data_IF_228640220223
#
_entry.id   IF_228640220223
#
_cell.length_a   1.000
_cell.length_b   1.000
_cell.length_c   1.000
_cell.angle_alpha   90.00
_cell.angle_beta   90.00
_cell.angle_gamma   90.00
#
_symmetry.space_group_name_H-M   'P 1'
#
loop_
_entity.id
_entity.type
_entity.pdbx_description
1 polymer ?
#
# COMPACT_ATOMS: atom_id res chain seq x y z
N UNK A 1 -27.86 -15.45 4.62
CA UNK A 1 -27.27 -14.52 2.87
C UNK A 1 -25.74 -14.85 2.68
N UNK A 2 -25.88 -15.45 1.66
CA UNK A 2 -24.60 -15.84 1.08
C UNK A 2 -24.24 -15.10 -0.21
N UNK A 3 -23.18 -14.76 -0.76
CA UNK A 3 -22.85 -14.52 -2.15
C UNK A 3 -23.31 -15.53 -3.55
N UNK A 4 -23.75 -14.66 -4.20
CA UNK A 4 -23.98 -15.25 -5.71
C UNK A 4 -22.54 -14.96 -6.64
N UNK A 5 -22.27 -16.39 -6.87
CA UNK A 5 -20.83 -16.11 -8.03
C UNK A 5 -21.23 -15.60 -9.24
N UNK A 6 -20.73 -14.45 -9.64
CA UNK A 6 -20.66 -14.24 -10.67
C UNK A 6 -19.70 -14.30 -11.85
N UNK A 7 -19.43 -14.08 -12.99
CA UNK A 7 -18.67 -14.01 -14.17
C UNK A 7 -18.35 -12.37 -14.63
N UNK A 8 -17.05 -12.02 -14.42
CA UNK A 8 -16.95 -10.70 -15.33
C UNK A 8 -15.56 -10.23 -16.10
N UNK A 9 -16.10 -10.17 -17.20
CA UNK A 9 -14.81 -9.70 -17.90
C UNK A 9 -13.55 -9.26 -17.45
N UNK A 10 -12.33 -9.53 -17.32
CA UNK A 10 -11.02 -8.78 -16.67
C UNK A 10 -11.27 -7.09 -17.48
N UNK A 11 -11.23 -7.20 -18.76
CA UNK A 11 -11.36 -5.63 -19.58
C UNK A 11 -12.79 -5.20 -19.38
N UNK A 12 -13.68 -5.17 -18.43
CA UNK A 12 -14.62 -4.57 -18.46
C UNK A 12 -14.94 -3.42 -18.18
N UNK A 13 -14.88 -2.33 -18.85
CA UNK A 13 -14.69 -0.89 -18.45
C UNK A 13 -15.87 -0.19 -17.74
N UNK A 14 -16.99 -0.86 -17.78
CA UNK A 14 -18.30 -1.01 -16.53
C UNK A 14 -17.60 -0.48 -15.26
N UNK A 15 -18.68 0.73 -14.41
CA UNK A 15 -17.99 1.11 -13.07
C UNK A 15 -19.16 0.10 -12.27
N UNK A 16 -20.25 -0.40 -13.29
CA UNK A 16 -21.21 -0.78 -12.32
C UNK A 16 -20.89 -2.20 -11.56
N UNK A 17 -21.86 -2.47 -10.36
CA UNK A 17 -21.64 -3.38 -9.36
C UNK A 17 -22.91 -4.29 -8.81
N UNK A 18 -22.70 -5.00 -8.91
CA UNK A 18 -24.10 -6.30 -8.80
C UNK A 18 -23.50 -6.29 -6.86
N UNK A 19 -24.88 -6.24 -6.68
CA UNK A 19 -25.09 -5.87 -4.82
C UNK A 19 -24.47 -7.92 -4.16
N UNK A 20 -24.19 -8.08 -3.44
CA UNK A 20 -24.41 -9.18 -2.37
C UNK A 20 -23.73 -10.28 -3.27
N UNK A 21 -22.70 -9.88 -4.35
CA UNK A 21 -21.60 -10.57 -5.09
C UNK A 21 -20.36 -11.21 -5.13
N UNK A 22 -19.83 -12.31 -5.56
CA UNK A 22 -18.38 -12.69 -5.43
C UNK A 22 -18.05 -13.38 -6.65
N UNK A 23 -16.35 -12.38 -7.17
CA UNK A 23 -16.05 -12.25 -8.33
C UNK A 23 -14.70 -12.67 -8.54
N UNK A 24 -14.43 -13.71 -9.60
CA UNK A 24 -12.78 -13.55 -9.90
C UNK A 24 -12.40 -12.60 -10.61
N UNK A 25 -11.63 -11.98 -9.40
CA UNK A 25 -10.51 -10.93 -9.98
C UNK A 25 -8.82 -11.56 -10.70
N UNK A 26 -8.95 -12.66 -10.45
CA UNK A 26 -7.34 -12.79 -10.87
C UNK A 26 -7.51 -13.06 -12.67
N UNK A 27 -6.16 -12.51 -12.91
CA UNK A 27 -5.71 -12.72 -14.27
C UNK A 27 -5.45 -14.79 -14.57
N UNK A 28 -6.13 -14.99 -15.87
CA UNK A 28 -5.74 -16.56 -16.17
C UNK A 28 -6.19 -17.85 -15.23
N UNK A 29 -5.08 -18.31 -14.34
CA UNK A 29 -5.79 -19.56 -13.46
C UNK A 29 -6.01 -19.22 -11.76
N UNK A 30 -5.49 -17.69 -11.85
CA UNK A 30 -5.33 -17.18 -10.63
C UNK A 30 -7.02 -17.37 -9.99
N UNK A 31 -6.99 -17.32 -8.74
CA UNK A 31 -8.22 -17.52 -8.10
C UNK A 31 -8.31 -16.12 -7.33
N UNK A 32 -8.53 -15.15 -7.14
CA UNK A 32 -8.51 -13.97 -6.62
C UNK A 32 -10.26 -13.16 -6.48
N UNK A 33 -10.16 -13.68 -4.88
CA UNK A 33 -12.45 -13.43 -4.74
C UNK A 33 -12.27 -11.91 -4.19
N UNK A 34 -12.96 -11.01 -5.13
CA UNK A 34 -13.83 -9.76 -4.71
C UNK A 34 -15.34 -9.95 -4.33
N UNK A 35 -15.44 -9.63 -3.16
CA UNK A 35 -16.65 -9.58 -2.64
C UNK A 35 -17.61 -8.03 -2.22
N UNK A 36 -18.86 -7.83 -2.75
CA UNK A 36 -19.73 -6.71 -2.53
C UNK A 36 -20.87 -7.09 -2.01
N UNK A 37 -20.94 -5.72 -0.58
CA UNK A 37 -22.05 -5.81 -0.08
C UNK A 37 -23.44 -5.40 -0.44
N UNK A 38 -24.67 -5.46 -0.09
CA UNK A 38 -25.93 -5.55 -0.33
C UNK A 38 -26.35 -3.73 -0.86
N UNK A 39 -25.11 -3.23 -1.09
CA UNK A 39 -24.83 -1.59 -1.71
C UNK A 39 -24.23 -1.67 -2.93
N UNK A 40 -23.73 -2.65 -3.52
CA UNK A 40 -22.67 -3.03 -4.30
C UNK A 40 -21.23 -2.60 -4.25
N UNK A 41 -21.30 -2.13 -3.07
CA UNK A 41 -20.04 -1.72 -2.21
C UNK A 41 -18.43 -2.71 -2.70
N UNK A 42 -17.42 -2.95 -2.87
CA UNK A 42 -16.48 -3.45 -2.92
C UNK A 42 -16.05 -3.47 -1.09
N UNK A 43 -16.33 -4.62 -0.43
CA UNK A 43 -15.86 -4.49 0.57
C UNK A 43 -14.90 -5.35 1.49
N UNK A 44 -14.39 -6.25 0.49
CA UNK A 44 -13.39 -7.19 0.67
C UNK A 44 -12.61 -8.12 -0.51
N UNK A 45 -11.39 -8.32 -0.41
CA UNK A 45 -10.72 -8.94 -1.30
C UNK A 45 -9.77 -9.92 -0.85
N UNK A 46 -9.97 -11.22 -1.33
CA UNK A 46 -9.31 -12.31 -1.02
C UNK A 46 -8.04 -12.88 -1.85
N UNK A 47 -7.28 -13.69 -1.10
CA UNK A 47 -6.60 -14.68 -2.27
C UNK A 47 -5.27 -15.44 -1.65
N UNK A 48 -5.41 -16.65 -1.51
CA UNK A 48 -4.52 -17.91 -0.62
C UNK A 48 -3.14 -17.41 -0.83
N UNK A 49 -2.89 -17.24 -2.00
CA UNK A 49 -1.51 -17.13 -2.95
C UNK A 49 -1.69 -15.91 -3.69
N UNK A 50 -0.90 -15.19 -3.55
CA UNK A 50 -0.67 -13.49 -4.74
C UNK A 50 0.47 -13.90 -5.91
N UNK A 51 0.14 -14.36 -7.01
CA UNK A 51 1.17 -14.66 -8.15
C UNK A 51 1.57 -13.77 -9.24
N UNK A 52 2.60 -13.40 -9.19
CA UNK A 52 3.46 -12.36 -9.65
C UNK A 52 2.67 -11.90 -11.32
N UNK A 53 3.01 -11.65 -11.88
CA UNK A 53 2.45 -11.44 -13.33
C UNK A 53 4.11 -11.56 -14.26
N UNK A 54 4.14 -12.59 -15.33
CA UNK A 54 5.27 -12.96 -16.20
C UNK A 54 4.80 -12.44 -17.46
N UNK A 55 5.58 -11.07 -17.68
CA UNK A 55 5.85 -10.34 -18.69
C UNK A 55 5.89 -11.18 -20.07
N UNK A 56 6.98 -12.28 -19.98
CA UNK A 56 7.91 -12.94 -20.86
C UNK A 56 6.29 -14.34 -21.27
N UNK A 57 5.79 -14.49 -20.57
CA UNK A 57 5.17 -15.92 -20.68
C UNK A 57 3.49 -15.64 -20.60
N UNK A 58 3.26 -14.77 -20.03
CA UNK A 58 1.79 -13.89 -20.32
C UNK A 58 1.56 -13.21 -21.51
N UNK A 59 -0.14 -13.21 -21.81
CA UNK A 59 -0.39 -12.57 -22.94
C UNK A 59 -0.20 -10.85 -22.64
N UNK A 60 0.47 -10.18 -21.99
CA UNK A 60 0.34 -8.47 -21.72
C UNK A 60 0.27 -7.81 -23.35
N UNK A 61 -0.19 -6.84 -22.68
CA UNK A 61 0.47 -5.70 -23.73
C UNK A 61 1.50 -5.19 -24.08
N UNK A 62 1.93 -4.57 -25.01
CA UNK A 62 3.02 -4.17 -25.20
C UNK A 62 3.56 -2.65 -23.41
N UNK A 63 2.37 -2.64 -23.05
CA UNK A 63 2.55 -1.38 -21.62
C UNK A 63 2.66 -2.28 -20.79
N UNK A 64 3.12 -3.42 -20.66
CA UNK A 64 2.97 -4.51 -20.09
C UNK A 64 1.78 -4.98 -18.98
N UNK A 65 0.64 -4.23 -19.39
CA UNK A 65 -0.83 -4.35 -18.69
C UNK A 65 -1.33 -5.79 -19.26
N UNK A 66 -2.25 -6.32 -18.25
CA UNK A 66 -3.18 -7.10 -19.19
C UNK A 66 -3.97 -6.61 -20.00
N UNK A 67 -4.52 -5.49 -19.70
CA UNK A 67 -5.82 -4.82 -20.49
C UNK A 67 -5.38 -3.25 -20.76
N UNK A 68 -6.08 -2.30 -21.58
CA UNK A 68 -5.51 -1.34 -22.14
C UNK A 68 -6.29 -0.12 -21.22
N UNK A 69 -7.07 -0.41 -20.25
CA UNK A 69 -7.87 0.50 -19.41
C UNK A 69 -8.27 0.34 -18.09
N UNK A 70 -8.72 0.70 -17.53
CA UNK A 70 -9.76 0.00 -15.61
C UNK A 70 -11.50 0.79 -16.05
N UNK A 71 -11.78 0.22 -15.68
CA UNK A 71 -12.90 0.04 -15.18
C UNK A 71 -13.51 1.56 -14.53
N UNK A 72 -14.67 2.31 -15.22
CA UNK A 72 -14.77 3.35 -14.37
C UNK A 72 -16.26 3.75 -13.79
N UNK A 73 -15.73 3.12 -12.73
CA UNK A 73 -16.41 3.09 -11.62
C UNK A 73 -16.54 4.58 -10.56
N UNK A 74 -18.21 4.79 -10.14
CA UNK A 74 -18.55 5.87 -9.60
C UNK A 74 -17.75 6.97 -8.71
N UNK A 75 -17.02 7.59 -9.05
CA UNK A 75 -15.74 8.63 -8.54
C UNK A 75 -14.51 8.98 -9.42
N UNK A 76 -14.16 7.68 -10.02
CA UNK A 76 -13.32 8.25 -10.69
C UNK A 76 -13.20 9.20 -11.38
N UNK A 77 -13.92 9.74 -11.83
CA UNK A 77 -14.38 11.25 -12.82
C UNK A 77 -13.67 12.02 -12.17
N UNK A 78 -13.09 12.05 -10.75
CA UNK A 78 -12.37 13.27 -10.22
C UNK A 78 -10.87 13.11 -9.98
N UNK A 79 -10.28 14.38 -10.76
CA UNK A 79 -9.23 14.64 -11.16
C UNK A 79 -8.29 14.34 -10.01
N UNK A 80 -8.33 14.10 -9.00
CA UNK A 80 -7.59 13.71 -7.36
C UNK A 80 -8.09 12.27 -6.95
N UNK A 81 -8.69 11.69 -7.93
CA UNK A 81 -8.74 10.37 -7.60
C UNK A 81 -8.17 9.66 -8.94
N UNK A 82 -7.44 8.37 -8.72
CA UNK A 82 -6.92 7.07 -9.88
C UNK A 82 -8.07 6.10 -9.27
N UNK A 83 -7.66 5.61 -10.97
CA UNK A 83 -8.55 3.90 -10.56
C UNK A 83 -7.57 2.99 -9.74
N UNK A 84 -7.92 2.98 -8.58
CA UNK A 84 -6.71 2.45 -8.03
C UNK A 84 -7.18 0.86 -8.06
N UNK A 85 -6.13 -0.03 -8.28
CA UNK A 85 -6.17 -1.44 -8.05
C UNK A 85 -6.46 -1.86 -6.72
N UNK A 86 -7.34 -2.89 -6.21
CA UNK A 86 -7.15 -3.40 -5.02
C UNK A 86 -5.67 -4.29 -5.03
N UNK A 87 -5.57 -5.65 -6.29
CA UNK A 87 -4.65 -6.10 -6.17
C UNK A 87 -4.19 -5.49 -7.94
N UNK A 88 -3.31 -5.24 -7.84
CA UNK A 88 -2.23 -4.21 -9.26
C UNK A 88 -2.35 -5.72 -10.09
N UNK A 89 -2.07 -5.28 -11.43
CA UNK A 89 -1.80 -5.65 -13.02
C UNK A 89 -0.30 -7.16 -12.27
N UNK A 90 0.80 -6.07 -11.86
CA UNK A 90 1.92 -6.59 -11.21
C UNK A 90 1.70 -7.99 -10.62
N UNK A 91 0.92 -8.22 -9.95
CA UNK A 91 0.36 -8.89 -8.78
C UNK A 91 -0.87 -10.14 -9.59
N UNK A 92 -0.93 -10.05 -10.94
CA UNK A 92 -1.94 -11.05 -11.80
C UNK A 92 -3.53 -10.43 -11.13
N UNK A 93 -3.70 -9.59 -10.77
CA UNK A 93 -5.04 -9.05 -10.71
C UNK A 93 -5.52 -8.23 -12.24
N UNK A 94 -7.08 -8.41 -12.53
CA UNK A 94 -7.62 -7.56 -13.45
C UNK A 94 -8.45 -6.52 -13.45
N UNK A 95 -8.40 -5.50 -14.24
CA UNK A 95 -8.72 -4.37 -13.91
C UNK A 95 -10.57 -4.08 -14.15
N UNK A 96 -11.30 -4.71 -13.72
CA UNK A 96 -12.65 -4.52 -14.15
C UNK A 96 -13.22 -4.26 -12.66
N UNK A 97 -14.94 -3.84 -12.63
CA UNK A 97 -15.11 -2.83 -11.49
C UNK A 97 -14.54 -3.08 -10.02
N UNK A 98 -14.90 -4.73 -10.09
CA UNK A 98 -14.68 -5.53 -8.62
C UNK A 98 -13.01 -5.23 -8.26
N UNK A 99 -12.15 -5.12 -8.70
CA UNK A 99 -10.66 -4.92 -8.15
C UNK A 99 -10.72 -3.19 -8.15
N UNK A 100 -10.97 -2.71 -8.72
CA UNK A 100 -10.61 -1.12 -9.09
C UNK A 100 -11.95 -0.13 -7.92
N UNK A 101 -10.90 0.99 -7.27
CA UNK A 101 -11.99 1.80 -6.47
C UNK A 101 -10.92 2.81 -6.60
N UNK A 102 -12.31 3.89 -6.58
CA UNK A 102 -11.86 5.33 -6.64
C UNK A 102 -10.73 5.96 -5.51
N UNK A 103 -9.47 6.15 -5.60
CA UNK A 103 -8.49 5.83 -4.61
C UNK A 103 -7.70 7.48 -4.80
N UNK A 104 -7.77 7.99 -3.84
CA UNK A 104 -6.53 9.25 -3.76
C UNK A 104 -5.37 9.11 -4.46
N UNK A 105 -5.14 9.73 -5.68
CA UNK A 105 -3.77 9.67 -6.47
C UNK A 105 -2.22 9.68 -5.95
N UNK A 106 -1.63 10.40 -4.79
CA UNK A 106 -0.78 10.10 -4.03
C UNK A 106 -0.74 9.31 -3.61
N UNK A 107 -1.69 8.51 -2.63
CA UNK A 107 -1.46 7.74 -2.08
C UNK A 107 -1.45 6.19 -3.22
N UNK A 108 -2.49 6.19 -4.02
CA UNK A 108 -1.83 4.87 -4.79
C UNK A 108 -0.96 4.65 -5.70
N UNK A 109 -0.12 5.92 -6.64
CA UNK A 109 0.98 5.70 -7.00
C UNK A 109 2.59 5.73 -5.87
N UNK A 110 2.48 6.57 -4.73
CA UNK A 110 3.33 6.45 -3.69
C UNK A 110 3.55 6.38 -2.30
N UNK A 111 1.81 6.07 -1.98
CA UNK A 111 1.62 5.80 -0.11
C UNK A 111 1.98 4.24 -0.21
N UNK A 112 1.53 3.84 0.98
CA UNK A 112 1.15 2.80 1.43
C UNK A 112 0.61 1.40 0.77
N UNK A 113 0.05 1.77 0.03
CA UNK A 113 -0.63 0.69 -1.08
C UNK A 113 0.74 0.12 -1.86
N UNK A 114 1.93 1.26 -2.86
CA UNK A 114 2.94 1.03 -3.07
C UNK A 114 3.53 -0.02 -2.38
N UNK A 115 4.03 0.75 -1.12
CA UNK A 115 4.70 0.17 -0.38
C UNK A 115 4.44 -1.93 -0.60
N UNK A 116 3.11 -1.86 -0.32
CA UNK A 116 2.31 -3.22 -0.24
C UNK A 116 3.23 -3.68 -1.32
N UNK A 117 3.09 -3.38 -2.35
CA UNK A 117 2.95 -3.40 -3.84
C UNK A 117 4.59 -4.38 -4.34
N UNK A 118 5.11 -3.08 -4.17
CA UNK A 118 6.83 -3.29 -3.94
C UNK A 118 7.02 -4.71 -2.90
N UNK A 119 6.93 -4.80 -1.85
CA UNK A 119 7.08 -5.90 -1.07
C UNK A 119 6.92 -7.34 -1.42
N UNK A 120 5.66 -7.38 -1.69
CA UNK A 120 5.15 -8.57 -2.47
C UNK A 120 6.05 -8.74 -3.62
N UNK A 121 6.29 -8.07 -4.41
CA UNK A 121 7.55 -8.47 -5.82
C UNK A 121 8.36 -8.91 -5.31
N UNK A 122 8.80 -8.11 -4.32
CA UNK A 122 10.51 -8.50 -4.32
C UNK A 122 10.94 -9.61 -3.57
N UNK A 123 9.54 -10.09 -2.73
CA UNK A 123 9.76 -11.44 -1.98
C UNK A 123 9.19 -12.31 -3.26
N UNK A 124 8.63 -12.48 -4.54
CA UNK A 124 8.14 -13.39 -5.14
C UNK A 124 6.86 -13.45 -5.40
N UNK A 125 5.89 -13.16 -4.22
CA UNK A 125 4.53 -13.34 -4.16
C UNK A 125 4.65 -13.04 -2.37
N UNK A 126 3.30 -13.27 -2.28
CA UNK A 126 2.64 -13.44 -0.50
C UNK A 126 1.37 -14.38 -0.89
N UNK A 127 1.30 -14.98 0.52
CA UNK A 127 0.10 -15.83 0.83
C UNK A 127 -1.08 -15.46 1.72
N UNK A 128 -2.34 -15.72 2.28
CA UNK A 128 -3.08 -15.10 3.03
C UNK A 128 -3.48 -13.77 2.60
N UNK A 129 -3.63 -13.70 1.54
CA UNK A 129 -3.42 -11.35 1.18
C UNK A 129 -5.32 -12.04 1.65
N UNK A 130 -5.63 -10.61 2.61
CA UNK A 130 -6.80 -9.74 2.72
C UNK A 130 -6.74 -8.62 2.17
N UNK A 131 -7.26 -7.77 1.44
CA UNK A 131 -8.05 -6.49 1.93
C UNK A 131 -9.28 -6.29 2.58
N UNK A 132 -9.59 -5.82 3.08
CA UNK A 132 -10.83 -4.93 3.93
C UNK A 132 -11.15 -3.55 3.60
N UNK A 133 -12.14 -3.18 2.75
CA UNK A 133 -12.32 -1.81 2.21
C UNK A 133 -13.32 -1.73 2.70
N UNK A 134 -13.67 -0.24 4.05
CA UNK A 134 -14.17 0.80 4.52
C UNK A 134 -15.27 1.84 3.94
N UNK A 135 -16.23 2.33 3.93
CA UNK A 135 -17.07 3.63 3.60
C UNK A 135 -17.55 4.22 4.54
N UNK A 136 -17.98 5.41 4.37
CA UNK A 136 -18.42 6.77 5.22
C UNK A 136 -19.90 5.96 5.07
N UNK A 137 -20.67 5.65 4.53
CA UNK A 137 -22.09 5.42 4.24
C UNK A 137 -21.91 4.57 2.85
N UNK A 138 -23.57 4.11 2.41
CA UNK A 138 -23.76 2.71 2.42
C UNK A 138 -24.28 3.88 0.43
N UNK A 139 -24.01 4.81 0.25
CA UNK A 139 -24.51 5.44 -1.23
C UNK A 139 -23.07 5.85 -2.05
N UNK A 140 -22.19 5.86 -1.48
CA UNK A 140 -20.82 6.47 -2.29
C UNK A 140 -20.43 5.12 -2.14
N UNK A 141 -19.50 4.94 -3.91
CA UNK A 141 -18.65 3.62 -4.36
C UNK A 141 -16.95 4.06 -3.97
N UNK A 142 -16.70 5.68 -3.57
CA UNK A 142 -15.49 5.70 -2.85
C UNK A 142 -15.32 5.62 -1.31
N UNK A 143 -14.07 4.26 -1.60
CA UNK A 143 -13.65 4.10 0.21
C UNK A 143 -13.13 5.42 0.77
N UNK A 144 -13.33 5.09 2.21
CA UNK A 144 -12.72 5.77 3.44
C UNK A 144 -11.90 5.32 3.47
N UNK A 145 -11.46 4.07 3.44
CA UNK A 145 -10.10 3.19 4.50
C UNK A 145 -10.09 1.83 3.57
N UNK A 146 -8.68 1.54 3.71
CA UNK A 146 -8.27 0.26 3.53
C UNK A 146 -7.73 -0.44 4.92
N UNK A 147 -7.56 -1.72 4.95
CA UNK A 147 -6.84 -2.68 5.77
C UNK A 147 -6.38 -3.57 4.93
N UNK A 148 -5.24 -3.67 4.53
CA UNK A 148 -4.29 -5.26 4.19
C UNK A 148 -3.80 -5.96 5.05
N UNK A 149 -3.67 -7.20 4.98
CA UNK A 149 -3.09 -8.14 5.62
C UNK A 149 -2.59 -9.16 4.34
N UNK A 150 -1.14 -9.58 4.72
CA UNK A 150 -0.78 -10.76 3.88
C UNK A 150 0.45 -11.37 4.54
N UNK A 151 0.52 -12.52 4.25
CA UNK A 151 2.61 -12.98 4.77
C UNK A 151 3.16 -13.12 3.45
N UNK A 152 3.97 -12.89 4.08
CA UNK A 152 5.77 -12.61 3.22
C UNK A 152 7.10 -12.93 3.88
N UNK A 153 7.55 -14.49 3.37
CA UNK A 153 8.96 -14.65 4.17
C UNK A 153 8.37 -15.56 5.01
N UNK A 154 7.30 -15.73 5.62
CA UNK A 154 6.68 -16.28 6.87
C UNK A 154 5.97 -15.34 7.97
N UNK A 155 6.35 -13.94 7.43
CA UNK A 155 5.64 -13.04 8.27
C UNK A 155 4.60 -12.19 8.02
N UNK A 156 3.41 -12.45 9.34
CA UNK A 156 2.01 -11.72 8.59
C UNK A 156 2.94 -10.01 9.03
N UNK A 157 1.81 -9.22 7.44
CA UNK A 157 2.18 -7.68 7.35
C UNK A 157 0.82 -7.13 7.89
N UNK A 158 0.31 -5.86 8.39
CA UNK A 158 -0.95 -5.97 8.56
C UNK A 158 -0.96 -3.74 8.37
N UNK A 159 -1.43 -3.72 7.20
CA UNK A 159 -1.17 -2.34 6.76
C UNK A 159 -2.77 -1.27 6.87
N UNK A 160 -2.70 -0.45 7.03
CA UNK A 160 -3.92 0.44 7.36
C UNK A 160 -3.55 1.43 7.11
N UNK A 161 -4.40 2.35 6.24
CA UNK A 161 -4.49 3.73 5.82
C UNK A 161 -6.11 4.37 5.05
N UNK A 162 -6.11 5.42 5.63
CA UNK A 162 -7.52 6.40 5.31
C UNK A 162 -7.17 6.39 3.51
N UNK A 163 -8.35 6.80 3.12
CA UNK A 163 -8.17 7.06 0.87
C UNK A 163 -8.76 8.52 1.41
N UNK A 164 -7.44 9.72 1.84
CA UNK A 164 -6.66 10.76 2.10
C UNK A 164 -5.56 10.83 1.40
N UNK A 165 -5.12 12.44 0.57
CA UNK A 165 -4.09 12.77 0.60
C UNK A 165 -2.99 12.51 1.84
N UNK A 166 -1.96 11.68 1.84
CA UNK A 166 -1.10 11.27 2.20
C UNK A 166 -0.36 12.90 2.87
N UNK A 167 0.03 13.90 2.03
CA UNK A 167 0.26 14.70 2.44
C UNK A 167 -0.19 15.72 3.59
N UNK A 168 -1.72 15.62 2.87
CA UNK A 168 -2.76 16.35 3.85
C UNK A 168 -2.75 15.96 4.88
N UNK A 169 -2.47 14.46 5.66
CA UNK A 169 -2.38 13.78 6.60
C UNK A 169 -1.28 14.13 7.31
N UNK A 170 0.26 14.16 6.43
CA UNK A 170 1.20 14.86 7.12
C UNK A 170 1.18 15.99 7.61
N UNK A 171 0.39 16.88 6.89
CA UNK A 171 0.87 18.22 6.94
C UNK A 171 -0.53 18.74 8.37
N UNK A 172 -1.32 17.54 8.60
CA UNK A 172 -2.06 18.00 10.09
C UNK A 172 -1.48 17.01 11.09
N UNK A 173 -0.56 16.68 10.66
CA UNK A 173 -0.09 16.20 12.05
C UNK A 173 1.66 16.57 12.34
N UNK A 174 1.94 17.94 11.65
CA UNK A 174 2.84 18.61 11.64
C UNK A 174 4.25 18.33 11.28
N UNK A 175 4.19 17.31 10.16
CA UNK A 175 5.20 16.35 9.66
C UNK A 175 5.77 17.32 8.49
N UNK A 176 5.07 18.53 8.00
CA UNK A 176 5.25 18.96 6.54
C UNK A 176 5.84 20.54 7.08
N UNK A 177 6.63 20.72 7.58
CA UNK A 177 7.33 22.15 7.98
C UNK A 177 8.31 22.41 6.97
N UNK A 178 8.14 23.28 6.16
CA UNK A 178 8.94 23.85 4.91
C UNK A 178 10.60 24.12 6.02
N UNK A 179 11.28 23.42 5.96
CA UNK A 179 12.77 23.11 6.25
C UNK A 179 13.38 23.66 4.53
N UNK A 180 13.10 25.06 4.25
CA UNK A 180 14.27 25.32 3.53
C UNK A 180 15.64 24.88 4.21
N UNK A 181 16.19 24.59 3.03
CA UNK A 181 18.24 23.96 3.93
C UNK A 181 18.50 25.92 4.24
N UNK A 182 17.98 26.00 5.38
CA UNK A 182 18.95 27.28 6.22
C UNK A 182 20.39 26.28 6.86
N UNK A 183 21.47 26.64 5.90
CA UNK A 183 22.60 26.26 6.40
C UNK A 183 23.19 26.46 7.63
N UNK A 184 23.33 25.80 8.83
CA UNK A 184 23.72 26.25 9.91
C UNK A 184 24.59 24.88 10.21
N UNK A 185 25.34 24.49 10.12
CA UNK A 185 26.52 23.53 10.28
C UNK A 185 26.40 23.94 11.69
N UNK A 186 25.68 23.03 12.99
CA UNK A 186 25.60 23.22 14.37
C UNK A 186 26.02 21.49 14.98
N UNK A 187 27.37 21.31 14.47
CA UNK A 187 28.08 20.11 15.24
C UNK A 187 27.88 20.27 16.76
N UNK A 188 26.82 19.31 16.78
CA UNK A 188 27.09 18.70 18.29
C UNK A 188 27.59 17.81 18.45
N UNK A 189 28.56 18.07 19.54
CA UNK A 189 30.10 17.02 19.84
C UNK A 189 28.72 15.84 20.28
N UNK A 190 29.58 14.98 19.49
CA UNK A 190 30.38 12.76 20.23
C UNK A 190 29.35 12.90 22.24
N UNK A 191 28.85 12.63 21.96
CA UNK A 191 28.64 12.14 23.40
C UNK A 191 27.67 10.35 23.03
N UNK A 192 28.64 9.72 23.44
CA UNK A 192 28.43 8.19 23.19
C UNK A 192 27.36 8.37 24.39
N UNK A 193 26.07 8.51 23.52
CA UNK A 193 24.32 8.40 24.62
C UNK A 193 24.68 6.84 25.13
N UNK A 194 23.77 6.44 26.12
CA UNK A 194 23.36 5.76 26.82
C UNK A 194 22.09 5.24 25.64
N UNK A 195 22.50 3.99 25.40
CA UNK A 195 21.26 3.29 24.26
C UNK A 195 20.13 3.44 24.64
N UNK A 196 20.13 3.06 25.71
CA UNK A 196 18.79 2.91 26.89
C UNK A 196 17.86 4.00 27.11
N UNK A 197 18.69 5.45 26.41
CA UNK A 197 17.60 6.57 26.35
C UNK A 197 17.13 6.81 24.87
N UNK A 198 16.99 5.52 24.19
CA UNK A 198 16.56 5.56 22.84
C UNK A 198 16.33 4.59 22.32
N UNK A 199 16.50 2.92 22.98
CA UNK A 199 15.83 2.01 22.44
C UNK A 199 14.43 1.61 23.72
N UNK A 200 13.51 2.29 23.43
CA UNK A 200 12.50 2.26 24.76
C UNK A 200 12.50 0.84 24.74
N UNK A 201 12.05 -0.10 23.74
CA UNK A 201 11.64 -1.56 24.12
C UNK A 201 12.60 -2.14 24.70
N UNK A 202 13.91 -1.97 24.72
CA UNK A 202 14.87 -2.41 25.01
C UNK A 202 15.64 -4.03 24.50
N UNK A 203 15.74 -3.78 23.13
CA UNK A 203 15.31 -5.02 22.13
C UNK A 203 17.36 -4.64 21.56
N UNK A 204 17.61 -3.78 21.82
CA UNK A 204 19.41 -3.42 21.39
C UNK A 204 19.20 -3.02 19.99
N UNK A 205 18.13 -2.61 19.23
CA UNK A 205 18.14 -2.50 18.26
C UNK A 205 17.10 -0.79 18.10
N UNK A 206 17.37 0.10 17.52
CA UNK A 206 16.86 1.37 17.39
C UNK A 206 16.65 1.53 16.06
N UNK A 207 14.96 1.61 16.38
CA UNK A 207 14.14 2.42 15.02
C UNK A 207 14.20 3.66 14.65
N UNK A 208 14.25 4.13 13.35
CA UNK A 208 13.88 5.78 12.81
C UNK A 208 13.01 6.23 13.76
N UNK A 209 11.62 5.56 14.37
CA UNK A 209 10.87 6.46 15.15
C UNK A 209 11.61 6.62 16.26
N UNK A 210 12.11 5.64 17.00
CA UNK A 210 12.54 5.73 18.44
C UNK A 210 13.84 6.70 18.37
N UNK A 211 14.65 6.88 17.51
CA UNK A 211 15.58 7.68 17.42
C UNK A 211 14.94 9.29 16.64
N UNK A 212 14.09 9.22 16.36
CA UNK A 212 12.96 10.55 16.13
C UNK A 212 12.55 11.09 17.32
N UNK A 213 12.12 9.84 17.82
CA UNK A 213 11.12 10.27 19.30
C UNK A 213 12.03 11.23 20.58
N UNK A 214 13.37 10.29 20.26
CA UNK A 214 14.78 11.05 20.81
C UNK A 214 15.13 12.35 20.55
N UNK A 215 14.75 12.88 19.71
CA UNK A 215 15.25 13.93 19.09
C UNK A 215 16.45 14.13 17.89
N UNK A 216 16.94 13.09 17.28
CA UNK A 216 17.59 13.11 16.23
C UNK A 216 16.77 13.24 14.76
N UNK A 217 18.06 13.68 14.11
CA UNK A 217 17.49 14.34 12.91
C UNK A 217 17.55 13.19 11.78
N UNK A 218 16.96 12.65 11.11
CA UNK A 218 16.87 11.61 9.73
C UNK A 218 17.65 12.34 8.64
N UNK A 219 18.46 11.81 7.42
CA UNK A 219 19.23 10.20 8.32
C UNK A 219 20.34 10.42 8.48
N UNK A 220 20.22 9.35 10.02
CA UNK A 220 21.59 8.75 10.39
C UNK A 220 22.54 8.13 9.79
N UNK A 221 23.82 8.66 9.66
CA UNK A 221 24.84 8.61 8.91
C UNK A 221 25.55 7.45 9.76
N UNK A 222 26.68 7.01 8.66
CA UNK A 222 27.72 5.70 9.57
C UNK A 222 28.68 5.75 10.39
N UNK A 223 29.10 7.32 10.41
CA UNK A 223 29.42 8.11 11.24
C UNK A 223 28.91 8.74 12.65
N UNK A 224 27.56 8.24 12.68
CA UNK A 224 27.09 8.88 13.77
C UNK A 224 26.82 7.46 14.66
N UNK A 225 26.75 7.89 16.14
CA UNK A 225 27.19 6.94 17.11
C UNK A 225 25.71 5.92 17.47
N UNK A 226 24.88 6.48 16.82
CA UNK A 226 23.44 5.43 16.81
C UNK A 226 23.64 4.85 15.66
N UNK A 227 24.10 5.03 15.02
CA UNK A 227 23.88 4.09 13.53
C UNK A 227 24.22 3.04 13.91
N UNK A 228 24.95 2.04 14.66
CA UNK A 228 25.62 0.65 14.42
C UNK A 228 24.41 0.14 15.35
N UNK A 229 23.37 0.66 15.80
CA UNK A 229 21.91 0.26 16.43
C UNK A 229 20.82 0.46 15.35
N UNK A 230 20.51 0.53 14.53
CA UNK A 230 20.06 1.30 13.33
C UNK A 230 20.10 0.00 12.22
N UNK A 231 18.81 0.11 11.68
CA UNK A 231 18.95 -0.79 10.36
C UNK A 231 18.51 0.02 9.53
N UNK A 232 20.25 -0.20 8.53
CA UNK A 232 20.59 0.23 6.88
C UNK A 232 19.97 -1.06 6.12
N UNK A 233 18.91 -0.83 5.69
CA UNK A 233 18.71 -2.10 4.88
C UNK A 233 19.28 -1.91 3.23
N UNK A 234 19.39 -0.80 2.73
CA UNK A 234 20.09 -0.55 1.30
C UNK A 234 21.80 -0.44 1.22
N UNK A 235 22.16 -0.33 2.70
CA UNK A 235 23.73 -1.04 2.54
C UNK A 235 24.47 1.00 2.29
N UNK A 236 23.96 1.83 1.76
CA UNK A 236 23.88 2.85 1.66
C UNK A 236 24.97 4.07 2.97
N UNK A 237 25.08 3.61 4.10
CA UNK A 237 25.62 4.55 5.01
C UNK A 237 24.92 5.00 5.49
N UNK A 238 23.11 5.03 5.19
CA UNK A 238 22.11 5.94 6.01
C UNK A 238 20.91 5.59 6.79
N UNK A 239 20.48 5.86 7.39
CA UNK A 239 19.40 5.19 7.99
C UNK A 239 18.25 6.45 7.95
N UNK A 240 16.64 6.38 7.34
CA UNK A 240 16.27 6.97 7.42
C UNK A 240 15.63 7.93 6.69
N UNK A 241 16.68 7.84 5.26
CA UNK A 241 15.87 8.99 4.19
C UNK A 241 14.51 8.51 4.01
#
# INVERSE_FOLDING_TARGET
>A
MGYELIEVDGGDLSGDRESSVVVDIGFGDREYWAFTNEYGQLVRVVADEIILQDDKTEPVLSSGRYFSDEAKVPGVQSDVLDEGHVIADSLGGVPNAYNITPQESTLNRHGDQAYMEDAIRKTGGATNFEAVISYSDTDTQIPSKYQYSYTINGNEVVDTFDNVNPDEVNESLGLTGDNEPSSSDDYISDEKGDISSVDTNGNGQVTIKEAKDAGFSMPIRDDHWLYPYMRDNDGDGTVGE
#
